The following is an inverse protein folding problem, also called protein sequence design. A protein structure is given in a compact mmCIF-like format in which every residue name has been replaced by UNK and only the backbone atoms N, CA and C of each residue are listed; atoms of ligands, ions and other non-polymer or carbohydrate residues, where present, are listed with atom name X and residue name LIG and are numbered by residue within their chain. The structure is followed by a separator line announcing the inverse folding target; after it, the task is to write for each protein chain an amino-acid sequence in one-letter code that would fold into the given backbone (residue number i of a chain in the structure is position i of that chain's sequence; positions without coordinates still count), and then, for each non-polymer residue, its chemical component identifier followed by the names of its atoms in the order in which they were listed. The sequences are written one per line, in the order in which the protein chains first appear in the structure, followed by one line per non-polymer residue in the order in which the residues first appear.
data_IF_723654651082
#
_entry.id   IF_723654651082
#
_cell.length_a   1.000
_cell.length_b   1.000
_cell.length_c   1.000
_cell.angle_alpha   90.00
_cell.angle_beta   90.00
_cell.angle_gamma   90.00
#
_symmetry.space_group_name_H-M   'P 1'
#
loop_
_entity.id
_entity.type
_entity.pdbx_description
1 polymer ?
2 non-polymer ?
3 non-polymer ?
4 water ?
#
# COMPACT_ATOMS: atom_id res chain seq x y z
N UNK A 12 -6.28 11.52 -20.07
CA UNK A 12 -6.44 12.97 -20.02
C UNK A 12 -5.21 13.65 -19.42
N UNK A 13 -4.81 14.78 -20.00
CA UNK A 13 -3.56 15.43 -19.64
C UNK A 13 -3.76 16.95 -19.60
N UNK A 14 -2.98 17.60 -18.75
CA UNK A 14 -3.04 19.04 -18.62
C UNK A 14 -4.07 19.55 -17.62
N UNK A 15 -4.61 18.68 -16.77
CA UNK A 15 -5.63 19.06 -15.82
C UNK A 15 -5.32 18.46 -14.46
N UNK A 16 -5.69 19.20 -13.40
CA UNK A 16 -5.51 18.79 -12.03
C UNK A 16 -6.88 18.77 -11.36
N UNK A 17 -7.30 17.59 -10.91
CA UNK A 17 -8.61 17.40 -10.28
C UNK A 17 -8.39 17.04 -8.82
N UNK A 18 -8.69 17.98 -7.92
CA UNK A 18 -8.51 17.79 -6.49
C UNK A 18 -9.88 17.91 -5.84
N UNK A 19 -10.50 16.78 -5.54
CA UNK A 19 -11.78 16.78 -4.85
C UNK A 19 -12.95 17.27 -5.70
N UNK A 20 -12.93 16.97 -7.00
CA UNK A 20 -13.99 17.36 -7.90
C UNK A 20 -13.75 18.66 -8.65
N UNK A 21 -12.94 19.56 -8.10
CA UNK A 21 -12.64 20.82 -8.75
C UNK A 21 -11.55 20.60 -9.79
N UNK A 22 -11.88 20.84 -11.05
CA UNK A 22 -10.99 20.59 -12.18
C UNK A 22 -10.29 21.89 -12.56
N UNK A 23 -8.96 21.85 -12.62
CA UNK A 23 -8.15 23.01 -12.96
C UNK A 23 -7.28 22.69 -14.17
N UNK A 24 -7.25 23.60 -15.14
CA UNK A 24 -6.22 23.55 -16.15
C UNK A 24 -4.89 23.96 -15.53
N UNK A 25 -3.84 23.21 -15.83
CA UNK A 25 -2.57 23.47 -15.17
C UNK A 25 -1.42 22.93 -16.02
N UNK A 26 -0.25 23.52 -15.83
CA UNK A 26 1.00 23.04 -16.38
C UNK A 26 1.95 22.71 -15.24
N UNK A 27 3.10 22.15 -15.57
CA UNK A 27 4.06 21.73 -14.54
C UNK A 27 4.58 22.93 -13.75
N UNK A 28 4.66 24.10 -14.40
CA UNK A 28 5.16 25.29 -13.71
C UNK A 28 4.17 25.87 -12.72
N UNK A 29 2.92 25.39 -12.72
CA UNK A 29 1.97 25.78 -11.69
C UNK A 29 2.21 25.06 -10.37
N UNK A 30 3.24 24.23 -10.29
CA UNK A 30 3.54 23.45 -9.11
C UNK A 30 4.90 23.86 -8.56
N UNK A 31 4.97 24.05 -7.25
CA UNK A 31 6.22 24.37 -6.56
C UNK A 31 6.81 23.09 -5.96
N UNK A 32 8.06 22.82 -6.28
CA UNK A 32 8.72 21.61 -5.80
C UNK A 32 9.16 21.81 -4.35
N UNK A 33 8.60 21.00 -3.45
CA UNK A 33 8.90 21.08 -2.03
C UNK A 33 9.92 20.04 -1.59
N UNK A 34 10.47 19.26 -2.52
CA UNK A 34 11.50 18.31 -2.19
C UNK A 34 11.17 16.86 -2.51
N UNK A 35 12.21 16.04 -2.58
CA UNK A 35 12.03 14.63 -2.89
C UNK A 35 11.52 13.89 -1.66
N UNK A 36 10.53 13.02 -1.87
CA UNK A 36 10.03 12.18 -0.79
C UNK A 36 10.73 10.83 -0.71
N UNK A 37 11.42 10.43 -1.79
CA UNK A 37 12.11 9.16 -1.84
C UNK A 37 13.19 8.97 -0.79
N UNK A 42 13.17 5.45 -8.72
CA UNK A 42 12.30 6.47 -9.25
C UNK A 42 12.32 7.75 -8.42
N UNK A 43 11.63 8.78 -8.91
CA UNK A 43 11.56 10.07 -8.25
C UNK A 43 10.11 10.44 -7.99
N UNK A 44 9.79 10.72 -6.73
CA UNK A 44 8.47 11.20 -6.33
C UNK A 44 8.65 12.47 -5.52
N UNK A 45 8.09 13.57 -6.02
CA UNK A 45 8.22 14.88 -5.39
C UNK A 45 6.97 15.22 -4.60
N UNK A 46 7.16 15.99 -3.53
CA UNK A 46 6.08 16.68 -2.86
C UNK A 46 5.98 18.07 -3.45
N UNK A 47 4.83 18.40 -4.02
CA UNK A 47 4.66 19.66 -4.75
C UNK A 47 3.41 20.38 -4.28
N UNK A 48 3.42 21.70 -4.42
CA UNK A 48 2.32 22.56 -3.99
C UNK A 48 1.72 23.25 -5.22
N UNK A 49 0.40 23.10 -5.38
CA UNK A 49 -0.32 23.77 -6.46
C UNK A 49 -0.49 25.23 -6.10
N UNK A 50 0.18 26.12 -6.83
CA UNK A 50 0.21 27.52 -6.46
C UNK A 50 -1.17 28.16 -6.48
N UNK A 51 -2.06 27.67 -7.34
CA UNK A 51 -3.36 28.32 -7.50
C UNK A 51 -4.21 28.20 -6.24
N UNK A 52 -4.19 27.02 -5.60
CA UNK A 52 -5.04 26.77 -4.45
C UNK A 52 -4.28 26.58 -3.14
N UNK A 53 -3.02 26.18 -3.20
CA UNK A 53 -2.30 25.80 -2.00
C UNK A 53 -2.35 24.33 -1.68
N UNK A 54 -3.03 23.53 -2.49
CA UNK A 54 -3.05 22.09 -2.28
C UNK A 54 -1.66 21.51 -2.47
N UNK A 55 -1.33 20.50 -1.66
CA UNK A 55 -0.06 19.79 -1.75
C UNK A 55 -0.35 18.39 -2.27
N UNK A 56 0.45 17.93 -3.24
CA UNK A 56 0.24 16.65 -3.91
C UNK A 56 1.58 15.93 -4.04
N UNK A 57 1.51 14.66 -4.38
CA UNK A 57 2.67 13.86 -4.75
C UNK A 57 2.76 13.80 -6.27
N UNK A 58 3.97 13.97 -6.79
CA UNK A 58 4.20 14.02 -8.23
C UNK A 58 5.32 13.06 -8.58
N UNK A 59 5.01 12.07 -9.41
CA UNK A 59 5.99 11.12 -9.91
C UNK A 59 6.46 11.58 -11.28
N UNK A 60 7.79 11.68 -11.44
CA UNK A 60 8.39 12.20 -12.67
C UNK A 60 9.01 11.06 -13.45
N UNK A 61 8.56 10.88 -14.69
CA UNK A 61 9.11 9.88 -15.60
C UNK A 61 9.88 10.60 -16.69
N UNK A 62 11.20 10.45 -16.70
CA UNK A 62 12.02 11.12 -17.68
C UNK A 62 12.02 10.35 -18.99
N UNK A 63 11.89 11.09 -20.09
CA UNK A 63 11.89 10.47 -21.43
C UNK A 63 13.20 9.74 -21.68
N UNK A 64 14.31 10.24 -21.15
CA UNK A 64 15.61 9.62 -21.32
C UNK A 64 15.87 8.48 -20.34
N UNK A 65 14.87 8.09 -19.55
CA UNK A 65 15.06 7.11 -18.50
C UNK A 65 15.22 5.71 -19.03
N UNK A 66 15.38 4.78 -18.09
CA UNK A 66 15.50 3.36 -18.41
C UNK A 66 14.21 2.85 -19.04
N UNK A 67 14.35 2.09 -20.13
CA UNK A 67 13.17 1.57 -20.82
C UNK A 67 12.37 0.63 -19.93
N UNK A 68 13.05 -0.13 -19.07
CA UNK A 68 12.32 -1.08 -18.22
C UNK A 68 11.54 -0.36 -17.14
N UNK A 69 12.13 0.68 -16.53
CA UNK A 69 11.44 1.42 -15.48
C UNK A 69 10.26 2.20 -16.05
N UNK A 70 10.43 2.82 -17.21
CA UNK A 70 9.34 3.59 -17.81
C UNK A 70 8.19 2.69 -18.22
N UNK A 71 8.49 1.50 -18.77
CA UNK A 71 7.44 0.57 -19.14
C UNK A 71 6.62 0.14 -17.93
N UNK A 72 7.29 -0.08 -16.79
CA UNK A 72 6.57 -0.45 -15.57
C UNK A 72 5.73 0.72 -15.06
N UNK A 73 6.25 1.95 -15.17
CA UNK A 73 5.50 3.12 -14.72
C UNK A 73 4.23 3.29 -15.55
N UNK A 74 4.34 3.09 -16.87
CA UNK A 74 3.18 3.29 -17.73
C UNK A 74 2.12 2.21 -17.51
N UNK A 75 2.55 0.98 -17.21
CA UNK A 75 1.59 -0.08 -16.91
C UNK A 75 0.81 0.24 -15.64
N UNK A 76 1.52 0.64 -14.58
CA UNK A 76 0.85 0.96 -13.32
C UNK A 76 -0.07 2.16 -13.47
N UNK A 77 0.36 3.18 -14.23
CA UNK A 77 -0.49 4.33 -14.46
C UNK A 77 -1.77 3.95 -15.18
N UNK A 78 -1.67 2.99 -16.11
CA UNK A 78 -2.87 2.52 -16.83
C UNK A 78 -3.88 1.92 -15.87
N UNK A 79 -3.41 1.16 -14.88
CA UNK A 79 -4.31 0.60 -13.89
C UNK A 79 -4.83 1.68 -12.95
N UNK A 80 -3.95 2.58 -12.51
CA UNK A 80 -4.35 3.62 -11.58
C UNK A 80 -5.44 4.51 -12.18
N UNK A 81 -5.32 4.83 -13.47
CA UNK A 81 -6.32 5.66 -14.12
C UNK A 81 -7.67 4.96 -14.20
N UNK A 82 -7.68 3.63 -14.20
CA UNK A 82 -8.91 2.85 -14.25
C UNK A 82 -9.44 2.48 -12.88
N UNK A 83 -8.75 2.87 -11.80
CA UNK A 83 -9.10 2.47 -10.44
C UNK A 83 -9.72 3.62 -9.65
N UNK A 84 -10.43 4.53 -10.32
CA UNK A 84 -11.05 5.65 -9.64
C UNK A 84 -12.15 5.22 -8.67
N UNK A 85 -12.72 4.02 -8.86
CA UNK A 85 -13.81 3.54 -8.04
C UNK A 85 -13.36 2.57 -6.96
N UNK A 86 -12.06 2.54 -6.65
CA UNK A 86 -11.55 1.72 -5.56
C UNK A 86 -11.00 2.64 -4.47
N UNK A 87 -11.62 2.70 -3.29
CA UNK A 87 -11.13 3.60 -2.24
C UNK A 87 -9.86 3.14 -1.56
N UNK A 88 -9.28 2.00 -1.96
CA UNK A 88 -8.11 1.45 -1.32
C UNK A 88 -6.89 1.46 -2.23
N UNK A 89 -6.93 2.27 -3.28
CA UNK A 89 -5.83 2.44 -4.21
C UNK A 89 -5.54 3.92 -4.33
N UNK A 90 -4.26 4.30 -4.26
CA UNK A 90 -3.89 5.71 -4.34
C UNK A 90 -4.34 6.27 -5.68
N UNK A 91 -4.95 7.44 -5.64
CA UNK A 91 -5.61 8.01 -6.81
C UNK A 91 -4.68 8.96 -7.56
N UNK A 92 -4.92 9.07 -8.86
CA UNK A 92 -4.20 10.00 -9.72
C UNK A 92 -5.08 11.23 -9.96
N UNK A 93 -4.50 12.42 -9.78
CA UNK A 93 -5.21 13.67 -9.96
C UNK A 93 -5.04 14.28 -11.35
N UNK A 94 -4.10 13.76 -12.14
CA UNK A 94 -3.84 14.29 -13.46
C UNK A 94 -2.41 14.01 -13.88
N UNK A 95 -2.14 14.33 -15.14
CA UNK A 95 -0.82 14.12 -15.72
C UNK A 95 -0.40 15.36 -16.49
N UNK A 96 0.91 15.56 -16.60
CA UNK A 96 1.48 16.63 -17.41
C UNK A 96 2.55 16.03 -18.31
N UNK A 97 2.38 16.18 -19.61
CA UNK A 97 3.33 15.66 -20.59
C UNK A 97 4.09 16.83 -21.19
N UNK A 98 5.40 16.82 -21.03
CA UNK A 98 6.27 17.82 -21.64
C UNK A 98 7.12 17.15 -22.70
N UNK A 99 7.98 17.94 -23.34
CA UNK A 99 8.85 17.40 -24.38
C UNK A 99 9.85 16.41 -23.81
N UNK A 100 10.17 16.50 -22.53
CA UNK A 100 11.20 15.68 -21.93
C UNK A 100 10.74 14.84 -20.74
N UNK A 101 9.52 15.02 -20.26
CA UNK A 101 9.10 14.38 -19.02
C UNK A 101 7.62 14.07 -19.06
N UNK A 102 7.21 13.18 -18.15
CA UNK A 102 5.81 12.97 -17.81
C UNK A 102 5.68 13.11 -16.29
N UNK A 103 4.80 14.00 -15.86
CA UNK A 103 4.57 14.25 -14.44
C UNK A 103 3.20 13.68 -14.06
N UNK A 104 3.19 12.78 -13.09
CA UNK A 104 1.97 12.09 -12.67
C UNK A 104 1.60 12.60 -11.28
N UNK A 105 0.46 13.29 -11.19
CA UNK A 105 0.00 13.86 -9.93
C UNK A 105 -0.82 12.82 -9.17
N UNK A 106 -0.35 12.46 -7.98
CA UNK A 106 -1.03 11.50 -7.12
C UNK A 106 -1.46 12.18 -5.83
N UNK A 107 -2.45 11.60 -5.16
CA UNK A 107 -2.86 12.10 -3.86
C UNK A 107 -1.74 11.90 -2.85
N UNK A 108 -1.51 12.90 -2.02
CA UNK A 108 -0.41 12.87 -1.07
C UNK A 108 -0.81 12.06 0.17
N UNK A 109 -0.20 10.89 0.34
CA UNK A 109 -0.38 10.13 1.56
C UNK A 109 0.67 10.54 2.59
N UNK A 110 0.48 10.08 3.82
CA UNK A 110 1.41 10.41 4.90
C UNK A 110 2.72 9.66 4.79
N UNK A 111 2.68 8.36 5.07
CA UNK A 111 3.86 7.51 4.97
C UNK A 111 3.38 6.06 4.84
N UNK A 112 4.33 5.14 4.78
CA UNK A 112 4.02 3.73 4.60
C UNK A 112 4.12 2.97 5.92
N UNK A 113 3.63 1.73 5.90
CA UNK A 113 3.62 0.92 7.13
C UNK A 113 5.02 0.59 7.59
N UNK A 114 5.99 0.49 6.67
CA UNK A 114 7.36 0.22 7.07
C UNK A 114 7.92 1.35 7.93
N UNK A 115 7.65 2.61 7.53
CA UNK A 115 8.13 3.75 8.31
C UNK A 115 7.36 3.88 9.63
N UNK A 116 6.06 3.58 9.61
CA UNK A 116 5.29 3.58 10.85
C UNK A 116 5.83 2.55 11.83
N UNK A 117 6.21 1.37 11.34
CA UNK A 117 6.82 0.36 12.19
C UNK A 117 8.15 0.86 12.76
N UNK A 118 8.91 1.60 11.96
CA UNK A 118 10.19 2.14 12.43
C UNK A 118 9.99 3.21 13.49
N UNK A 119 9.00 4.10 13.29
CA UNK A 119 8.74 5.12 14.29
C UNK A 119 8.13 4.51 15.56
N UNK A 120 7.29 3.49 15.39
CA UNK A 120 6.67 2.84 16.55
C UNK A 120 7.72 2.16 17.42
N UNK A 121 8.74 1.58 16.80
CA UNK A 121 9.77 0.82 17.51
C UNK A 121 9.16 -0.33 18.29
N UNK A 122 8.12 -0.93 17.74
CA UNK A 122 7.45 -2.05 18.36
C UNK A 122 6.27 -2.55 17.56
N UNK A 123 5.55 -3.52 18.11
CA UNK A 123 4.37 -4.07 17.42
C UNK A 123 3.32 -3.00 17.14
N UNK A 124 2.67 -3.14 15.99
CA UNK A 124 1.53 -2.30 15.61
C UNK A 124 0.26 -2.98 16.12
N UNK A 125 -0.64 -2.25 16.78
CA UNK A 125 -1.80 -2.90 17.41
C UNK A 125 -2.67 -3.65 16.40
N UNK A 126 -3.36 -4.68 16.90
CA UNK A 126 -4.19 -5.51 16.04
C UNK A 126 -5.32 -4.70 15.40
N UNK A 127 -5.90 -3.76 16.16
CA UNK A 127 -7.01 -2.98 15.62
C UNK A 127 -6.58 -2.15 14.43
N UNK A 128 -5.32 -1.71 14.40
CA UNK A 128 -4.81 -1.00 13.22
C UNK A 128 -4.61 -1.97 12.08
N UNK A 129 -4.01 -3.13 12.35
CA UNK A 129 -3.81 -4.15 11.33
C UNK A 129 -5.11 -4.73 10.82
N UNK A 130 -6.18 -4.65 11.61
CA UNK A 130 -7.48 -5.09 11.15
C UNK A 130 -8.01 -4.23 10.03
N UNK A 131 -8.00 -2.91 10.24
CA UNK A 131 -8.43 -2.00 9.17
C UNK A 131 -7.48 -2.07 7.99
N UNK A 132 -6.18 -2.24 8.25
CA UNK A 132 -5.22 -2.41 7.16
C UNK A 132 -5.51 -3.67 6.36
N UNK A 133 -5.85 -4.76 7.05
CA UNK A 133 -6.14 -6.01 6.36
C UNK A 133 -7.36 -5.88 5.46
N UNK A 134 -8.42 -5.22 5.95
CA UNK A 134 -9.62 -5.05 5.15
C UNK A 134 -9.32 -4.22 3.91
N UNK A 135 -8.50 -3.18 4.06
CA UNK A 135 -8.18 -2.32 2.92
C UNK A 135 -7.34 -3.05 1.88
N UNK A 136 -6.34 -3.82 2.32
CA UNK A 136 -5.43 -4.47 1.38
C UNK A 136 -6.16 -5.58 0.63
N UNK A 137 -6.93 -6.40 1.34
CA UNK A 137 -7.62 -7.52 0.69
C UNK A 137 -8.59 -7.02 -0.37
N UNK A 138 -9.37 -5.98 -0.04
CA UNK A 138 -10.33 -5.45 -1.00
C UNK A 138 -9.64 -4.76 -2.17
N UNK A 139 -8.44 -4.22 -1.96
CA UNK A 139 -7.68 -3.67 -3.07
C UNK A 139 -7.17 -4.77 -3.99
N UNK A 140 -6.67 -5.87 -3.42
CA UNK A 140 -6.21 -6.99 -4.23
C UNK A 140 -7.38 -7.65 -4.97
N UNK A 141 -8.52 -7.78 -4.30
CA UNK A 141 -9.69 -8.37 -4.95
C UNK A 141 -10.20 -7.47 -6.06
N UNK A 142 -10.18 -6.15 -5.84
CA UNK A 142 -10.59 -5.22 -6.90
C UNK A 142 -9.65 -5.33 -8.10
N UNK A 143 -8.34 -5.29 -7.85
CA UNK A 143 -7.38 -5.39 -8.94
C UNK A 143 -7.55 -6.69 -9.72
N UNK A 144 -7.83 -7.79 -9.01
CA UNK A 144 -8.01 -9.07 -9.68
C UNK A 144 -9.34 -9.13 -10.42
N UNK A 145 -10.42 -8.69 -9.78
CA UNK A 145 -11.75 -8.83 -10.36
C UNK A 145 -11.95 -7.88 -11.54
N UNK A 146 -11.57 -6.62 -11.38
CA UNK A 146 -11.92 -5.59 -12.35
C UNK A 146 -10.89 -5.43 -13.45
N UNK A 147 -9.61 -5.72 -13.18
CA UNK A 147 -8.56 -5.46 -14.14
C UNK A 147 -7.65 -6.66 -14.39
N UNK A 148 -7.97 -7.82 -13.81
CA UNK A 148 -7.16 -9.01 -14.02
C UNK A 148 -5.72 -8.88 -13.57
N UNK A 149 -5.46 -8.03 -12.58
CA UNK A 149 -4.11 -7.78 -12.07
C UNK A 149 -3.88 -8.66 -10.85
N UNK A 150 -2.79 -9.41 -10.86
CA UNK A 150 -2.38 -10.23 -9.73
C UNK A 150 -1.14 -9.59 -9.14
N UNK A 151 -1.32 -8.81 -8.07
CA UNK A 151 -0.26 -8.04 -7.44
C UNK A 151 0.79 -8.97 -6.85
N UNK A 152 0.46 -9.63 -5.74
CA UNK A 152 1.28 -10.71 -5.18
C UNK A 152 2.53 -10.20 -4.48
N UNK A 153 2.72 -8.88 -4.49
CA UNK A 153 3.91 -8.25 -3.91
C UNK A 153 3.54 -7.25 -2.82
N UNK A 154 2.74 -7.68 -1.85
CA UNK A 154 2.34 -6.80 -0.75
C UNK A 154 3.41 -6.85 0.33
N UNK A 155 3.90 -5.68 0.74
CA UNK A 155 4.86 -5.55 1.83
C UNK A 155 4.61 -4.22 2.52
N UNK A 156 5.10 -4.06 3.76
CA UNK A 156 4.84 -2.81 4.49
C UNK A 156 5.23 -1.54 3.74
N UNK A 157 6.18 -1.62 2.82
CA UNK A 157 6.56 -0.45 2.04
C UNK A 157 5.57 -0.10 0.94
N UNK A 158 4.60 -0.99 0.66
CA UNK A 158 3.57 -0.72 -0.34
C UNK A 158 2.25 -0.28 0.26
N UNK A 159 2.12 -0.28 1.58
CA UNK A 159 0.88 0.06 2.26
C UNK A 159 1.01 1.49 2.77
N UNK A 160 0.22 2.40 2.21
CA UNK A 160 0.31 3.82 2.55
C UNK A 160 -0.84 4.23 3.46
N UNK A 161 -0.54 5.12 4.41
CA UNK A 161 -1.53 5.69 5.31
C UNK A 161 -1.34 7.20 5.37
N UNK A 162 -2.41 7.91 5.71
CA UNK A 162 -2.37 9.36 5.86
C UNK A 162 -2.99 9.75 7.19
N UNK A 163 -2.92 11.06 7.50
CA UNK A 163 -3.43 11.55 8.77
C UNK A 163 -4.95 11.52 8.85
N UNK A 164 -5.64 11.23 7.76
CA UNK A 164 -7.09 11.09 7.77
C UNK A 164 -7.54 9.67 8.11
N UNK A 165 -6.60 8.75 8.31
CA UNK A 165 -6.94 7.37 8.60
C UNK A 165 -7.08 6.49 7.38
N UNK A 166 -6.85 7.01 6.19
CA UNK A 166 -6.96 6.20 4.98
C UNK A 166 -5.82 5.21 4.88
N UNK A 167 -6.11 4.05 4.29
CA UNK A 167 -5.13 3.00 4.05
C UNK A 167 -5.30 2.56 2.60
N UNK A 168 -4.25 2.73 1.81
CA UNK A 168 -4.32 2.45 0.37
C UNK A 168 -3.08 1.71 -0.08
N UNK A 169 -3.24 0.98 -1.19
CA UNK A 169 -2.13 0.29 -1.84
C UNK A 169 -1.48 1.18 -2.88
N UNK A 170 -0.19 0.94 -3.12
CA UNK A 170 0.52 1.64 -4.19
C UNK A 170 1.55 0.71 -4.80
N UNK A 171 2.02 1.08 -6.00
CA UNK A 171 3.08 0.38 -6.70
C UNK A 171 2.72 -1.09 -6.93
N UNK A 172 2.01 -1.36 -8.02
CA UNK A 172 1.57 -2.71 -8.35
C UNK A 172 2.58 -3.40 -9.25
N UNK A 213 -1.61 -16.35 -4.68
CA UNK A 213 -0.19 -16.00 -4.49
C UNK A 213 -0.05 -14.71 -3.69
N UNK A 214 -0.99 -13.80 -3.90
CA UNK A 214 -0.94 -12.52 -3.19
C UNK A 214 -1.19 -12.70 -1.70
N UNK A 215 -1.90 -13.76 -1.31
CA UNK A 215 -2.30 -13.92 0.08
C UNK A 215 -1.10 -14.19 0.97
N UNK A 216 -0.05 -14.81 0.42
CA UNK A 216 1.12 -15.16 1.22
C UNK A 216 1.87 -13.92 1.69
N UNK A 217 2.15 -13.00 0.77
CA UNK A 217 2.92 -11.81 1.14
C UNK A 217 2.15 -10.94 2.11
N UNK A 218 0.82 -10.96 2.05
CA UNK A 218 0.02 -10.23 3.03
C UNK A 218 0.16 -10.84 4.41
N UNK A 219 0.19 -12.18 4.50
CA UNK A 219 0.38 -12.82 5.78
C UNK A 219 1.73 -12.54 6.38
N UNK A 220 2.78 -12.54 5.56
CA UNK A 220 4.12 -12.20 6.04
C UNK A 220 4.17 -10.76 6.51
N UNK A 221 3.52 -9.85 5.78
CA UNK A 221 3.49 -8.45 6.17
C UNK A 221 2.77 -8.28 7.51
N UNK A 222 1.69 -9.04 7.72
CA UNK A 222 0.94 -8.93 8.96
C UNK A 222 1.75 -9.45 10.15
N UNK A 223 2.48 -10.54 9.96
CA UNK A 223 3.31 -11.08 11.03
C UNK A 223 4.43 -10.09 11.38
N UNK A 224 5.05 -9.50 10.36
CA UNK A 224 6.11 -8.54 10.62
C UNK A 224 5.58 -7.32 11.38
N UNK A 225 4.45 -6.78 10.95
CA UNK A 225 3.91 -5.60 11.62
C UNK A 225 3.32 -5.92 12.98
N UNK A 226 2.79 -7.14 13.17
CA UNK A 226 2.18 -7.48 14.45
C UNK A 226 3.23 -7.78 15.52
N UNK A 227 4.40 -8.27 15.11
CA UNK A 227 5.47 -8.59 16.06
C UNK A 227 6.59 -7.57 16.07
N UNK A 228 6.67 -6.71 15.05
CA UNK A 228 7.80 -5.83 14.89
C UNK A 228 9.06 -6.51 14.40
N UNK A 229 8.96 -7.77 13.97
CA UNK A 229 10.11 -8.56 13.55
C UNK A 229 9.80 -9.20 12.21
N UNK A 230 10.64 -8.92 11.22
CA UNK A 230 10.51 -9.56 9.91
C UNK A 230 10.82 -11.04 10.05
N UNK A 231 9.93 -11.96 9.64
CA UNK A 231 10.15 -13.38 9.90
C UNK A 231 11.41 -13.95 9.27
N UNK A 232 11.96 -13.33 8.23
CA UNK A 232 13.14 -13.83 7.54
C UNK A 232 14.29 -12.84 7.62
N UNK A 233 14.43 -12.18 8.77
CA UNK A 233 15.45 -11.15 8.94
C UNK A 233 16.86 -11.72 9.01
N UNK A 234 17.01 -12.99 9.38
CA UNK A 234 18.32 -13.60 9.51
C UNK A 234 18.78 -14.29 8.23
N UNK A 235 18.00 -14.24 7.16
CA UNK A 235 18.43 -14.80 5.88
C UNK A 235 19.32 -13.80 5.15
N UNK A 236 20.46 -14.29 4.64
CA UNK A 236 21.44 -13.41 4.03
C UNK A 236 21.26 -13.26 2.53
N UNK A 237 20.57 -14.19 1.88
CA UNK A 237 20.33 -14.12 0.45
C UNK A 237 18.85 -14.37 0.15
N UNK A 238 18.44 -14.03 -1.08
CA UNK A 238 17.05 -14.23 -1.47
C UNK A 238 16.73 -15.71 -1.61
N UNK A 239 17.70 -16.51 -2.06
CA UNK A 239 17.45 -17.94 -2.22
C UNK A 239 17.28 -18.60 -0.86
N UNK A 240 18.00 -18.13 0.15
CA UNK A 240 17.83 -18.69 1.48
C UNK A 240 16.43 -18.45 2.02
N UNK A 241 15.82 -17.32 1.66
CA UNK A 241 14.43 -17.07 2.05
C UNK A 241 13.51 -18.10 1.40
N UNK A 242 13.74 -18.40 0.11
CA UNK A 242 12.90 -19.36 -0.59
C UNK A 242 13.04 -20.76 0.02
N UNK A 243 14.24 -21.12 0.45
CA UNK A 243 14.43 -22.43 1.09
C UNK A 243 13.66 -22.51 2.40
N UNK A 244 13.68 -21.45 3.20
CA UNK A 244 12.96 -21.47 4.47
C UNK A 244 11.45 -21.46 4.26
N UNK A 245 10.98 -20.77 3.23
CA UNK A 245 9.55 -20.76 2.93
C UNK A 245 9.07 -22.18 2.60
N UNK A 246 9.89 -22.93 1.86
CA UNK A 246 9.52 -24.27 1.42
C UNK A 246 9.83 -25.35 2.45
N UNK A 247 10.91 -25.20 3.21
CA UNK A 247 11.32 -26.26 4.12
C UNK A 247 10.75 -26.12 5.52
N UNK A 248 10.50 -24.91 5.99
CA UNK A 248 10.06 -24.69 7.36
C UNK A 248 8.54 -24.48 7.41
N UNK A 249 7.99 -24.64 8.61
CA UNK A 249 6.59 -24.36 8.83
C UNK A 249 6.32 -22.86 8.69
N UNK A 250 5.10 -22.48 8.32
CA UNK A 250 4.78 -21.05 8.15
C UNK A 250 4.98 -20.29 9.45
N UNK A 251 5.50 -19.06 9.38
CA UNK A 251 5.68 -18.27 10.60
C UNK A 251 4.38 -17.65 11.10
N UNK A 252 3.73 -18.31 12.05
CA UNK A 252 2.43 -17.88 12.53
C UNK A 252 2.58 -16.82 13.63
N UNK A 253 1.45 -16.20 13.97
CA UNK A 253 1.44 -15.19 15.02
C UNK A 253 1.73 -15.85 16.37
N UNK A 254 2.46 -15.16 17.25
CA UNK A 254 2.65 -15.70 18.60
C UNK A 254 1.34 -15.78 19.35
N UNK A 255 1.28 -16.69 20.32
CA UNK A 255 0.09 -16.88 21.12
C UNK A 255 0.02 -16.09 22.42
N UNK A 256 1.10 -15.40 22.80
CA UNK A 256 1.17 -14.71 24.09
C UNK A 256 1.17 -13.20 23.94
N UNK A 257 0.62 -12.67 22.84
CA UNK A 257 0.55 -11.23 22.65
C UNK A 257 -0.87 -10.70 22.65
N UNK A 258 -1.84 -11.50 23.12
CA UNK A 258 -3.21 -11.03 23.18
C UNK A 258 -3.92 -10.96 21.86
N UNK A 259 -3.37 -11.56 20.81
CA UNK A 259 -4.02 -11.55 19.51
C UNK A 259 -5.29 -12.36 19.55
N UNK A 260 -6.34 -11.85 18.92
CA UNK A 260 -7.61 -12.56 18.87
C UNK A 260 -7.48 -13.82 18.03
N UNK A 261 -8.37 -14.78 18.29
CA UNK A 261 -8.39 -15.99 17.51
C UNK A 261 -8.69 -15.72 16.05
N UNK A 262 -9.45 -14.67 15.77
CA UNK A 262 -9.74 -14.29 14.38
C UNK A 262 -8.47 -13.86 13.65
N UNK A 263 -7.65 -13.04 14.30
CA UNK A 263 -6.40 -12.59 13.70
C UNK A 263 -5.46 -13.77 13.43
N UNK A 264 -5.29 -14.65 14.41
CA UNK A 264 -4.42 -15.80 14.22
C UNK A 264 -4.96 -16.73 13.13
N UNK A 265 -6.28 -16.90 13.07
CA UNK A 265 -6.87 -17.74 12.03
C UNK A 265 -6.66 -17.14 10.64
N UNK A 266 -6.79 -15.82 10.52
CA UNK A 266 -6.63 -15.18 9.22
C UNK A 266 -5.19 -15.28 8.73
N UNK A 267 -4.22 -15.06 9.62
CA UNK A 267 -2.81 -15.18 9.24
C UNK A 267 -2.49 -16.63 8.88
N UNK A 268 -3.04 -17.59 9.64
CA UNK A 268 -2.82 -19.00 9.31
C UNK A 268 -3.38 -19.34 7.94
N UNK A 269 -4.55 -18.80 7.61
CA UNK A 269 -5.13 -19.06 6.29
C UNK A 269 -4.30 -18.42 5.18
N UNK A 270 -3.73 -17.25 5.44
CA UNK A 270 -2.89 -16.60 4.44
C UNK A 270 -1.62 -17.39 4.18
N UNK A 271 -1.01 -17.93 5.24
CA UNK A 271 0.26 -18.63 5.14
C UNK A 271 0.07 -20.13 4.88
N UNK A 272 -0.79 -20.45 3.93
CA UNK A 272 -0.99 -21.83 3.50
C UNK A 272 0.06 -22.16 2.44
N UNK A 273 0.88 -23.18 2.70
CA UNK A 273 1.96 -23.50 1.77
C UNK A 273 1.42 -24.11 0.48
N UNK A 274 0.46 -25.01 0.59
CA UNK A 274 -0.15 -25.64 -0.59
C UNK A 274 -1.03 -24.61 -1.29
N UNK A 275 -0.67 -24.24 -2.51
CA UNK A 275 -1.46 -23.26 -3.26
C UNK A 275 -2.85 -23.78 -3.57
N UNK A 276 -3.01 -25.11 -3.65
CA UNK A 276 -4.32 -25.68 -3.92
C UNK A 276 -5.29 -25.48 -2.76
N UNK A 277 -4.78 -25.35 -1.54
CA UNK A 277 -5.62 -25.20 -0.35
C UNK A 277 -5.86 -23.74 0.04
N UNK A 278 -5.32 -22.78 -0.72
CA UNK A 278 -5.54 -21.39 -0.39
C UNK A 278 -6.96 -20.96 -0.77
N UNK A 279 -7.56 -20.07 0.00
CA UNK A 279 -8.96 -19.71 -0.23
C UNK A 279 -9.13 -18.77 -1.42
N UNK A 280 -10.29 -18.88 -2.07
CA UNK A 280 -10.71 -17.89 -3.03
C UNK A 280 -11.03 -16.57 -2.33
N UNK A 281 -11.05 -15.49 -3.10
CA UNK A 281 -11.28 -14.18 -2.49
C UNK A 281 -12.66 -14.09 -1.85
N UNK A 282 -13.69 -14.61 -2.54
CA UNK A 282 -15.03 -14.62 -1.96
C UNK A 282 -15.08 -15.39 -0.65
N UNK A 283 -14.15 -16.32 -0.44
CA UNK A 283 -14.03 -16.99 0.85
C UNK A 283 -13.22 -16.16 1.84
N UNK A 284 -12.13 -15.56 1.38
CA UNK A 284 -11.29 -14.77 2.29
C UNK A 284 -12.01 -13.51 2.75
N UNK A 285 -12.83 -12.91 1.88
CA UNK A 285 -13.61 -11.75 2.26
C UNK A 285 -14.68 -12.07 3.29
N UNK A 286 -14.98 -13.34 3.53
CA UNK A 286 -15.95 -13.74 4.52
C UNK A 286 -15.34 -14.11 5.87
N UNK A 287 -14.01 -14.09 5.97
CA UNK A 287 -13.36 -14.43 7.22
C UNK A 287 -13.81 -13.50 8.33
N UNK A 288 -13.96 -14.05 9.54
CA UNK A 288 -14.48 -13.26 10.66
C UNK A 288 -13.58 -12.07 10.99
N UNK A 289 -12.27 -12.20 10.75
CA UNK A 289 -11.37 -11.07 10.96
C UNK A 289 -11.69 -9.92 10.03
N UNK A 290 -12.04 -10.25 8.77
CA UNK A 290 -12.49 -9.22 7.84
C UNK A 290 -13.84 -8.65 8.27
N UNK A 291 -14.77 -9.53 8.66
CA UNK A 291 -16.11 -9.10 9.04
C UNK A 291 -16.07 -8.15 10.23
N UNK A 292 -15.19 -8.42 11.19
CA UNK A 292 -15.13 -7.60 12.40
C UNK A 292 -14.69 -6.18 12.08
N UNK A 293 -13.63 -6.03 11.28
CA UNK A 293 -13.06 -4.71 11.02
C UNK A 293 -13.63 -4.06 9.77
N UNK A 294 -14.57 -4.70 9.08
CA UNK A 294 -15.35 -3.98 8.07
C UNK A 294 -16.24 -2.93 8.71
N UNK A 295 -16.75 -3.20 9.91
CA UNK A 295 -17.72 -2.34 10.56
C UNK A 295 -17.22 -1.67 11.83
N UNK A 296 -16.20 -2.23 12.48
CA UNK A 296 -15.76 -1.72 13.77
C UNK A 296 -15.14 -0.33 13.62
N UNK A 297 -15.49 0.56 14.55
CA UNK A 297 -14.91 1.90 14.56
C UNK A 297 -13.49 1.84 15.12
N UNK A 298 -12.51 2.17 14.28
CA UNK A 298 -11.11 2.23 14.68
C UNK A 298 -10.57 3.59 14.27
N UNK A 299 -10.10 4.37 15.25
CA UNK A 299 -9.58 5.72 14.99
C UNK A 299 -8.14 5.58 14.50
N UNK A 300 -8.01 5.22 13.23
CA UNK A 300 -6.68 5.11 12.61
C UNK A 300 -6.05 6.49 12.50
N UNK A 301 -6.86 7.54 12.29
CA UNK A 301 -6.32 8.88 12.11
C UNK A 301 -5.59 9.36 13.35
N UNK A 302 -6.20 9.17 14.53
CA UNK A 302 -5.57 9.62 15.77
C UNK A 302 -4.34 8.78 16.09
N UNK A 303 -4.42 7.47 15.85
CA UNK A 303 -3.25 6.61 16.07
C UNK A 303 -2.11 7.02 15.14
N UNK A 304 -2.42 7.36 13.89
CA UNK A 304 -1.40 7.79 12.95
C UNK A 304 -0.71 9.06 13.44
N UNK A 305 -1.47 10.04 13.91
CA UNK A 305 -0.89 11.29 14.37
C UNK A 305 -0.03 11.08 15.60
N UNK A 306 -0.44 10.17 16.50
CA UNK A 306 0.34 9.90 17.70
C UNK A 306 1.66 9.24 17.35
N UNK A 307 1.66 8.35 16.35
CA UNK A 307 2.89 7.66 15.97
C UNK A 307 3.83 8.61 15.25
N UNK A 308 3.31 9.42 14.33
CA UNK A 308 4.16 10.37 13.62
C UNK A 308 4.72 11.44 14.56
N UNK A 309 4.04 11.71 15.67
CA UNK A 309 4.56 12.64 16.67
C UNK A 309 5.74 12.07 17.44
N UNK A 310 6.01 10.77 17.33
CA UNK A 310 7.16 10.20 18.00
C UNK A 310 8.45 10.66 17.32
N UNK A 311 9.49 10.87 18.13
CA UNK A 311 10.76 11.35 17.62
C UNK A 311 11.68 10.19 17.25
X LIG B 1 4.84 -19.01 -1.05
X LIG B 1 4.69 -20.40 -0.99
X LIG B 1 4.72 -18.61 -2.53
X LIG B 1 5.70 -19.20 -3.31
X LIG B 1 4.81 -17.07 -2.55
X LIG B 1 6.04 -16.72 -2.00
X LIG C 1 3.82 6.19 -5.75
X LIG C 1 2.35 5.70 -9.02
X LIG C 1 4.04 3.54 -9.26
X LIG C 1 6.66 7.34 -1.15
X LIG C 1 9.08 7.54 -1.38
X LIG C 1 2.23 9.09 -2.23
X LIG C 1 3.12 9.86 -0.24
X LIG C 1 4.39 8.37 -1.50
X LIG C 1 3.40 8.30 -2.45
X LIG C 1 3.91 7.39 -3.45
X LIG C 1 3.23 6.94 -4.73
X LIG C 1 3.08 5.27 -7.92
X LIG C 1 2.47 5.06 -10.24
X LIG C 1 3.31 3.98 -10.37
X LIG C 1 3.93 4.18 -8.05
X LIG C 1 7.76 7.81 -2.00
X LIG C 1 9.26 6.07 -0.99
X LIG C 1 8.33 5.01 1.21
X LIG C 1 7.13 4.57 2.04
X LIG C 1 7.17 3.07 2.27
X LIG C 1 6.82 5.85 -0.77
X LIG C 1 1.14 9.09 -3.19
X LIG C 1 2.14 9.84 -1.14
X LIG C 1 4.23 9.15 -0.40
X LIG C 1 2.91 5.99 -6.68
X LIG C 1 1.75 6.59 -6.30
X LIG C 1 1.96 7.18 -5.08
X LIG C 1 5.10 6.98 -3.06
X LIG C 1 5.39 7.56 -1.90
X LIG C 1 8.14 5.61 -0.11
X LIG C 1 4.68 3.71 -6.95
X LIG C 1 9.42 4.88 1.62
X LIG C 1 1.43 5.70 -11.74
#
# INVERSE_FOLDING_TARGET
MGHHHHHHSAKQTGYLTIGGQRYQAEINDLENLGEMGSGTCGQVWKMRFRKTGHVIAVKQMRRSGNKEENKRILMDLDVVLKSHDCPYIVQCFGTFITNTDVFIAMELMGTCAEKLKKRMQGPIPERILGKMTVAIVKALYYLKEKHGVIHRDVKPSNILLDERGQIKLCDFGISGRLVDSKAKTRSAGCAAYMAPERIDPPDPTKPDYDIRADVWSLGISLVELATGQFPYKNCKTDFEVLTKVLQEEPPLLPGHMGFSGDFQSFVKDCLTKDHRKRPKYNKLLEHSFIKRYETLEVDVASWFKDVMAKTESPRTSG
GOL C1 O1 C2 O2 C3 O3
2I5 C10 C13 C17 C24 C26 C02 C04 C06 C07 C08 C09 C12 C14 C16 C18 C25 C27 C29 C30 C31 C33 N01 N03 N05 N11 N20 N21 N22 N23 N28 O19 O32 BR15
#
